data_IF_406708547449
#
_entry.id   IF_406708547449
#
_cell.length_a   1.000
_cell.length_b   1.000
_cell.length_c   1.000
_cell.angle_alpha   90.00
_cell.angle_beta   90.00
_cell.angle_gamma   90.00
#
_symmetry.space_group_name_H-M   'P 1'
#
loop_
_entity.id
_entity.type
_entity.pdbx_description
1 polymer ?
#
# COMPACT_ATOMS: atom_id res chain seq x y z
N UNK A 1 18.10 -3.39 -9.28
CA UNK A 1 17.85 -1.85 -10.05
C UNK A 1 18.94 -1.84 -11.28
N UNK A 2 18.46 -1.16 -11.81
CA UNK A 2 19.11 -0.21 -12.67
C UNK A 2 19.40 1.28 -12.50
N UNK A 3 20.64 1.77 -13.48
CA UNK A 3 20.42 3.60 -13.17
C UNK A 3 19.40 4.02 -12.76
N UNK A 4 18.33 4.14 -13.61
CA UNK A 4 17.15 4.75 -13.64
C UNK A 4 16.05 4.49 -12.61
N UNK A 5 16.38 2.86 -12.32
CA UNK A 5 15.45 2.10 -10.80
C UNK A 5 16.29 1.56 -9.83
N UNK A 6 17.19 2.51 -9.33
CA UNK A 6 18.32 1.77 -9.04
C UNK A 6 18.02 0.88 -7.40
N UNK A 7 16.56 1.13 -6.70
CA UNK A 7 16.13 0.53 -5.65
C UNK A 7 15.39 -1.15 -6.17
N UNK A 8 15.22 -1.97 -5.28
CA UNK A 8 14.53 -3.30 -5.44
C UNK A 8 13.30 -3.10 -4.67
N UNK A 9 11.86 -3.40 -5.31
CA UNK A 9 11.01 -3.47 -4.19
C UNK A 9 11.01 -5.04 -4.66
N UNK A 10 10.30 -5.53 -3.12
CA UNK A 10 9.73 -6.50 -2.56
C UNK A 10 8.40 -6.37 -2.10
N UNK A 11 7.47 -6.93 -2.18
CA UNK A 11 6.16 -7.41 -1.77
C UNK A 11 5.48 -8.54 -1.19
N UNK A 12 5.05 -7.78 -0.04
CA UNK A 12 4.65 -8.79 1.04
C UNK A 12 2.72 -8.38 1.13
N UNK A 13 2.24 -9.39 2.54
CA UNK A 13 1.37 -9.12 2.76
C UNK A 13 1.08 -8.54 4.33
N UNK A 14 0.18 -7.87 4.45
CA UNK A 14 0.22 -7.28 5.79
C UNK A 14 -0.28 -7.99 6.75
N UNK A 15 -0.20 -8.17 8.11
CA UNK A 15 -0.20 -9.24 9.07
C UNK A 15 -1.03 -9.45 9.44
N UNK A 16 -2.15 -8.12 9.44
CA UNK A 16 -3.44 -7.96 10.02
C UNK A 16 -4.36 -8.25 8.99
N UNK A 17 -4.20 -8.29 8.03
CA UNK A 17 -5.15 -8.65 6.65
C UNK A 17 -5.09 -9.91 6.09
N UNK A 18 -5.89 -10.31 5.93
CA UNK A 18 -6.27 -11.23 4.75
C UNK A 18 -6.42 -11.02 2.99
N UNK A 19 -5.64 -10.74 2.62
CA UNK A 19 -5.65 -10.03 1.29
C UNK A 19 -6.22 -8.80 1.02
N UNK A 20 -7.65 -8.66 0.34
CA UNK A 20 -8.21 -7.28 0.61
C UNK A 20 -9.44 -7.42 1.43
N UNK A 21 -9.43 -8.65 2.21
CA UNK A 21 -10.35 -8.71 3.31
C UNK A 21 -9.54 -7.93 4.66
N UNK A 22 -10.89 -7.91 5.50
CA UNK A 22 -10.78 -7.65 6.80
C UNK A 22 -9.99 -5.88 7.34
N UNK A 23 -9.87 -5.14 5.89
CA UNK A 23 -9.47 -4.37 6.53
C UNK A 23 -10.35 -3.02 6.43
N UNK A 24 -11.68 -3.85 6.29
CA UNK A 24 -12.83 -2.56 6.92
C UNK A 24 -13.35 -2.74 8.23
N UNK A 25 -12.57 -4.04 9.14
CA UNK A 25 -12.50 -4.00 10.24
C UNK A 25 -12.16 -2.98 11.12
N UNK A 26 -12.70 -2.07 11.76
CA UNK A 26 -12.05 -0.65 12.71
C UNK A 26 -10.82 -0.59 13.31
N UNK A 27 -10.92 -2.22 14.42
CA UNK A 27 -9.80 -2.64 14.92
C UNK A 27 -8.25 -2.75 14.29
N UNK A 28 -8.83 -3.73 13.54
CA UNK A 28 -7.67 -3.65 12.80
C UNK A 28 -6.78 -2.85 11.84
N UNK A 29 -7.49 -1.94 11.42
CA UNK A 29 -7.02 -0.53 11.11
C UNK A 29 -6.55 0.30 11.42
N UNK A 30 -6.93 0.16 12.74
CA UNK A 30 -6.25 1.16 14.20
C UNK A 30 -4.75 0.42 13.76
N UNK A 31 -4.76 -0.83 14.03
CA UNK A 31 -2.98 -1.42 13.74
C UNK A 31 -2.36 -0.99 12.52
N UNK A 32 -3.02 -1.01 11.52
CA UNK A 32 -2.52 -0.78 10.24
C UNK A 32 -3.11 -0.03 9.69
N UNK A 33 -3.35 1.45 9.64
CA UNK A 33 -4.05 2.66 8.80
C UNK A 33 -3.99 2.72 7.40
N UNK A 34 -2.43 2.70 7.00
CA UNK A 34 -2.04 2.80 5.96
C UNK A 34 -0.96 1.99 5.04
N UNK A 35 -1.05 2.35 4.17
CA UNK A 35 0.19 1.48 3.61
C UNK A 35 1.58 1.80 3.44
N UNK A 36 2.70 1.35 4.49
CA UNK A 36 4.06 1.42 4.22
C UNK A 36 4.73 1.08 3.48
N UNK A 37 5.90 1.81 3.10
CA UNK A 37 7.03 1.42 2.75
C UNK A 37 7.82 1.37 3.16
N UNK A 38 8.83 0.24 3.87
CA UNK A 38 9.59 -0.55 4.55
C UNK A 38 10.80 0.05 3.76
N UNK A 39 11.82 0.72 4.72
CA UNK A 39 13.33 1.27 3.61
C UNK A 39 14.42 0.84 5.30
N UNK A 40 15.43 0.72 4.82
CA UNK A 40 16.67 0.91 5.53
C UNK A 40 17.05 2.20 5.98
N UNK A 41 17.52 2.97 7.13
CA UNK A 41 17.93 4.14 7.09
C UNK A 41 18.72 4.56 6.20
N UNK A 42 19.73 3.58 5.92
CA UNK A 42 20.68 4.51 5.02
C UNK A 42 19.82 4.67 3.50
N UNK A 43 19.08 3.86 3.11
CA UNK A 43 18.61 4.41 1.68
C UNK A 43 17.18 5.22 2.12
N UNK A 44 16.93 5.82 2.92
CA UNK A 44 15.79 6.69 3.26
C UNK A 44 16.89 8.06 3.64
N UNK A 45 17.97 8.04 4.37
CA UNK A 45 19.21 9.24 3.74
C UNK A 45 19.75 9.26 2.61
N UNK A 46 20.27 8.17 1.64
CA UNK A 46 19.98 8.65 0.58
C UNK A 46 19.40 9.44 -0.65
N UNK A 47 17.82 9.11 -0.28
CA UNK A 47 17.08 9.64 -1.16
C UNK A 47 16.45 10.92 -0.46
N UNK A 48 16.64 11.24 0.93
CA UNK A 48 16.06 12.77 1.25
C UNK A 48 14.87 12.51 2.00
N UNK A 49 14.26 10.97 2.59
CA UNK A 49 13.03 10.23 2.97
C UNK A 49 13.25 10.38 4.79
N UNK A 50 12.57 10.81 5.24
CA UNK A 50 11.95 11.28 6.62
C UNK A 50 11.17 10.17 6.86
N UNK A 51 11.38 9.22 8.39
CA UNK A 51 10.32 8.54 8.33
C UNK A 51 8.85 8.69 8.94
N UNK A 52 7.73 8.50 8.47
CA UNK A 52 6.20 8.83 8.51
C UNK A 52 5.99 9.57 7.38
N UNK A 53 6.84 9.90 6.81
CA UNK A 53 6.31 11.25 4.99
C UNK A 53 6.00 10.29 4.27
N UNK A 54 5.13 10.81 3.35
CA UNK A 54 4.62 10.21 1.99
C UNK A 54 5.92 10.20 0.94
N UNK A 55 5.80 9.04 0.59
CA UNK A 55 7.07 8.80 -0.46
C UNK A 55 5.76 8.22 -2.14
N UNK A 56 6.72 8.39 -2.95
CA UNK A 56 6.47 7.76 -4.69
C UNK A 56 7.38 6.67 -4.05
N UNK A 57 6.72 5.51 -5.18
CA UNK A 57 7.84 4.28 -5.14
C UNK A 57 6.93 4.09 -7.07
N UNK A 58 7.93 4.62 -7.96
CA UNK A 58 7.65 4.41 -9.54
C UNK A 58 8.75 3.47 -10.15
N UNK A 59 8.17 2.93 -11.29
CA UNK A 59 8.88 2.47 -12.49
C UNK A 59 8.07 3.01 -13.74
N UNK A 60 8.72 2.43 -14.89
CA UNK A 60 8.50 2.47 -16.12
C UNK A 60 6.70 2.30 -16.35
N UNK A 61 5.98 1.75 -15.26
CA UNK A 61 4.58 1.56 -15.56
C UNK A 61 3.61 2.72 -14.90
N UNK A 62 4.33 2.93 -14.31
CA UNK A 62 3.31 4.15 -13.06
C UNK A 62 4.08 4.15 -11.58
N UNK A 63 3.34 4.86 -10.76
CA UNK A 63 3.43 5.04 -9.32
C UNK A 63 2.51 4.81 -8.54
N UNK A 64 3.00 4.59 -7.09
CA UNK A 64 1.91 4.42 -6.31
C UNK A 64 2.79 5.16 -5.05
N UNK A 65 1.67 5.14 -3.86
CA UNK A 65 2.34 6.14 -3.05
C UNK A 65 1.89 4.75 -1.29
N UNK A 66 2.89 5.69 -0.35
CA UNK A 66 2.71 4.76 0.73
C UNK A 66 3.65 5.95 1.94
N UNK A 67 3.36 5.50 3.22
CA UNK A 67 4.10 6.25 4.07
C UNK A 67 5.59 5.01 4.34
N UNK A 68 6.79 6.58 4.52
CA UNK A 68 7.84 5.94 4.99
C UNK A 68 8.00 4.99 6.53
N UNK A 69 8.33 3.90 6.68
CA UNK A 69 8.71 2.80 7.57
C UNK A 69 9.76 2.88 7.55
N UNK A 70 10.91 3.51 8.18
CA UNK A 70 12.34 3.35 8.38
C UNK A 70 12.40 2.35 9.31
N UNK A 71 13.48 1.39 8.77
CA UNK A 71 13.69 0.09 9.67
C UNK A 71 15.05 -0.47 9.70
N UNK A 72 15.81 -1.03 10.58
CA UNK A 72 16.52 -2.00 10.39
C UNK A 72 16.50 -3.53 9.74
N UNK A 73 15.03 -3.79 9.90
CA UNK A 73 14.67 -5.12 9.27
C UNK A 73 14.26 -5.49 7.92
N UNK A 74 14.99 -4.32 6.53
CA UNK A 74 14.91 -4.57 5.52
C UNK A 74 16.67 -4.37 5.09
N UNK A 75 16.69 -5.15 3.76
CA UNK A 75 18.30 -4.41 3.30
C UNK A 75 18.70 -3.46 2.72
N UNK A 76 19.88 -2.73 3.20
CA UNK A 76 19.95 -1.57 2.04
C UNK A 76 19.43 -1.75 0.32
N UNK A 77 19.03 -0.72 -0.11
CA UNK A 77 18.76 -0.33 -1.86
C UNK A 77 17.55 -0.85 -1.73
N UNK A 78 17.01 -1.80 -0.76
CA UNK A 78 15.73 -2.36 -0.68
C UNK A 78 14.56 -1.85 -0.24
N UNK A 79 13.46 -1.87 -0.64
CA UNK A 79 11.61 -1.28 0.08
C UNK A 79 10.97 -2.60 -0.44
N UNK A 80 10.19 -2.91 0.46
CA UNK A 80 9.30 -3.39 0.81
C UNK A 80 7.40 -2.46 1.06
N UNK A 81 6.67 -3.21 0.11
CA UNK A 81 5.38 -2.88 0.36
C UNK A 81 4.54 -3.91 0.33
N UNK A 82 3.06 -3.70 1.14
CA UNK A 82 2.57 -4.67 1.51
C UNK A 82 1.41 -4.29 -0.44
N UNK A 83 0.75 -5.80 -0.91
CA UNK A 83 0.07 -5.92 -1.65
C UNK A 83 -1.67 -5.85 -1.28
N UNK A 84 -2.35 -5.33 -2.08
CA UNK A 84 -4.09 -5.45 -1.61
C UNK A 84 -4.24 -4.62 -0.55
N UNK A 85 -3.68 -3.13 -1.34
CA UNK A 85 -4.34 -1.84 -0.29
C UNK A 85 -4.99 -1.17 -1.47
N UNK A 86 -5.93 -0.96 -1.11
CA UNK A 86 -6.95 0.17 -2.15
C UNK A 86 -7.33 1.03 -1.17
N UNK A 87 -7.12 2.14 -1.12
CA UNK A 87 -7.53 3.27 -0.48
C UNK A 87 -9.07 3.75 -0.64
N UNK A 88 -9.90 3.87 0.51
CA UNK A 88 -11.26 4.43 0.70
C UNK A 88 -11.07 5.71 0.27
N UNK A 89 -11.42 6.33 -1.37
CA UNK A 89 -11.82 7.59 -1.25
C UNK A 89 -13.54 8.20 -1.06
N UNK A 90 -13.76 8.98 -0.05
CA UNK A 90 -14.47 9.41 0.02
C UNK A 90 -14.92 10.42 -0.42
N UNK A 91 -14.53 11.61 -0.81
CA UNK A 91 -14.83 12.77 -1.56
C UNK A 91 -14.02 12.89 -2.97
N UNK A 92 -14.31 11.22 -3.49
CA UNK A 92 -14.19 11.57 -5.13
C UNK A 92 -15.32 11.32 -5.73
N UNK A 93 -15.80 11.96 -7.15
CA UNK A 93 -16.63 11.19 -8.25
C UNK A 93 -16.49 10.08 -8.97
N UNK A 94 -15.29 9.53 -8.63
CA UNK A 94 -15.26 7.82 -8.91
C UNK A 94 -14.13 7.62 -8.11
N UNK A 95 -15.21 6.96 -6.77
CA UNK A 95 -14.31 6.29 -5.69
C UNK A 95 -13.50 4.59 -6.19
N UNK A 96 -13.88 4.00 -7.18
CA UNK A 96 -13.44 3.43 -7.71
C UNK A 96 -12.22 2.74 -8.93
N UNK A 97 -11.80 4.39 -9.00
CA UNK A 97 -10.58 4.48 -9.27
C UNK A 97 -8.97 4.63 -8.21
N UNK A 98 -9.67 4.67 -6.67
CA UNK A 98 -8.99 5.07 -5.36
C UNK A 98 -7.93 3.77 -5.70
N UNK A 99 -8.22 2.58 -6.42
CA UNK A 99 -6.85 2.00 -6.64
C UNK A 99 -5.30 2.20 -7.27
N UNK A 100 -5.92 2.97 -8.13
CA UNK A 100 -4.71 3.74 -8.95
C UNK A 100 -3.28 4.37 -8.65
N UNK A 101 -3.79 4.58 -6.98
CA UNK A 101 -2.71 5.27 -6.41
C UNK A 101 -1.85 4.50 -5.31
N UNK A 102 -2.33 3.39 -5.09
CA UNK A 102 -1.67 2.52 -3.88
C UNK A 102 -2.02 1.39 -4.14
N UNK A 103 -2.19 0.55 -5.33
CA UNK A 103 -1.99 -0.80 -5.75
C UNK A 103 -1.19 -1.13 -6.33
N UNK A 104 0.38 -1.52 -5.17
CA UNK A 104 1.37 -1.93 -6.05
C UNK A 104 1.39 -2.90 -7.30
N UNK A 105 0.21 -2.96 -7.82
CA UNK A 105 0.26 -3.93 -8.94
C UNK A 105 0.24 -2.87 -9.93
N UNK A 106 -0.11 -1.90 -9.99
CA UNK A 106 0.42 -1.10 -10.81
C UNK A 106 1.70 -1.01 -11.23
N UNK A 107 2.48 -1.06 -10.57
CA UNK A 107 4.24 -1.30 -10.86
C UNK A 107 4.48 -3.01 -11.36
N UNK A 108 3.65 -3.93 -11.31
CA UNK A 108 4.18 -5.43 -12.23
C UNK A 108 3.40 -5.10 -13.81
N UNK A 109 4.31 -6.06 -13.97
CA UNK A 109 4.48 -6.11 -15.95
C UNK A 109 3.64 -7.61 -16.25
N UNK A 110 2.15 -7.22 -16.77
CA UNK A 110 1.30 -7.78 -17.41
C UNK A 110 2.00 -8.87 -18.73
N UNK A 111 3.28 -7.87 -19.28
CA UNK A 111 3.55 -8.44 -20.90
C UNK A 111 5.17 -8.99 -20.67
N UNK A 112 5.49 -9.25 -19.38
CA UNK A 112 6.70 -9.52 -19.32
C UNK A 112 6.87 -11.08 -18.67
N UNK A 113 8.16 -11.06 -18.45
CA UNK A 113 8.22 -12.77 -17.59
C UNK A 113 7.85 -13.31 -16.42
N UNK A 114 6.96 -13.73 -16.89
CA UNK A 114 5.65 -14.79 -15.74
C UNK A 114 6.33 -16.26 -16.16
N UNK A 115 5.60 -17.23 -14.88
CA UNK A 115 5.84 -18.47 -14.54
C UNK A 115 4.97 -19.15 -16.15
N UNK A 116 5.50 -20.07 -16.98
CA UNK A 116 4.99 -20.76 -18.19
C UNK A 116 4.26 -21.27 -17.52
N UNK A 117 4.10 -21.93 -16.44
CA UNK A 117 3.09 -23.36 -15.82
C UNK A 117 1.68 -22.61 -15.26
N UNK A 118 2.03 -21.36 -14.76
CA UNK A 118 1.01 -20.83 -14.05
C UNK A 118 0.31 -19.48 -14.12
N UNK A 119 0.98 -18.74 -15.10
CA UNK A 119 0.71 -17.52 -15.57
C UNK A 119 1.14 -16.31 -14.66
N UNK A 120 1.80 -16.68 -13.37
CA UNK A 120 1.70 -15.44 -12.50
C UNK A 120 2.98 -14.81 -12.79
N UNK A 121 3.27 -13.84 -12.53
CA UNK A 121 4.36 -12.99 -13.30
C UNK A 121 4.99 -12.43 -11.64
N UNK A 122 6.34 -12.06 -12.22
CA UNK A 122 7.33 -11.03 -10.92
C UNK A 122 6.76 -10.36 -10.37
N UNK A 123 6.50 -11.01 -9.18
CA UNK A 123 6.30 -9.88 -7.90
C UNK A 123 7.07 -9.43 -6.74
N UNK A 124 8.19 -9.88 -7.04
CA UNK A 124 9.32 -9.10 -6.10
C UNK A 124 10.39 -9.04 -7.32
N UNK A 125 11.29 -7.93 -6.56
CA UNK A 125 12.28 -7.61 -6.85
C UNK A 125 12.47 -7.17 -8.53
N UNK A 126 11.14 -6.00 -7.83
CA UNK A 126 11.03 -4.93 -9.50
C UNK A 126 11.66 -3.91 -8.46
N UNK A 127 12.37 -3.42 -10.12
CA UNK A 127 12.81 -2.03 -10.26
C UNK A 127 12.37 -1.23 -10.11
N UNK A 128 12.78 0.03 -9.09
CA UNK A 128 11.69 1.16 -8.90
C UNK A 128 12.74 2.25 -8.48
N UNK A 129 12.37 3.55 -8.64
CA UNK A 129 12.92 4.92 -7.63
C UNK A 129 11.85 5.18 -6.44
N UNK A 130 12.24 5.88 -5.43
CA UNK A 130 11.35 6.08 -4.62
C UNK A 130 12.17 7.49 -4.20
N UNK A 131 10.93 8.34 -3.91
CA UNK A 131 11.13 9.98 -3.57
C UNK A 131 10.13 10.25 -2.50
N UNK A 132 10.57 11.94 -2.07
CA UNK A 132 9.59 12.41 -1.12
C UNK A 132 8.27 12.54 -2.02
N UNK A 133 7.17 12.56 -1.64
CA UNK A 133 5.93 13.18 -2.37
C UNK A 133 5.26 13.98 -1.25
N UNK A 134 5.99 15.37 -0.96
CA UNK A 134 5.33 16.13 -0.61
C UNK A 134 3.87 17.00 -0.35
N UNK A 135 3.11 16.79 -1.68
CA UNK A 135 2.04 16.45 -1.66
C UNK A 135 0.88 15.70 -0.71
N UNK A 136 1.54 14.84 -0.08
CA UNK A 136 0.72 14.04 1.02
C UNK A 136 0.00 12.36 0.06
N UNK A 137 -0.99 12.11 0.59
CA UNK A 137 -2.50 11.98 -0.18
C UNK A 137 -3.14 12.66 -0.11
N UNK A 138 -4.31 12.62 -1.33
CA UNK A 138 -5.59 13.46 -1.06
C UNK A 138 -5.94 13.49 0.13
N UNK A 139 -6.36 14.86 0.23
CA UNK A 139 -7.18 15.08 1.91
C UNK A 139 -8.42 14.15 1.49
N UNK A 140 -9.31 13.68 2.48
CA UNK A 140 -10.27 12.77 2.42
C UNK A 140 -9.73 10.97 1.83
N UNK A 141 -8.86 10.62 1.13
CA UNK A 141 -7.92 9.60 0.91
C UNK A 141 -8.12 8.33 1.78
N UNK A 142 -8.19 9.04 2.99
CA UNK A 142 -8.25 7.82 4.13
C UNK A 142 -9.47 7.81 5.05
N UNK A 143 -9.87 7.29 5.42
CA UNK A 143 -10.81 6.94 6.53
C UNK A 143 -10.26 6.82 7.81
N UNK A 144 -9.84 7.73 8.94
CA UNK A 144 -9.62 7.47 10.02
C UNK A 144 -10.22 6.22 11.21
N UNK A 145 -9.75 5.34 11.53
CA UNK A 145 -10.17 4.17 12.00
C UNK A 145 -11.54 4.51 13.13
N UNK A 146 -10.90 5.57 13.62
CA UNK A 146 -11.90 6.28 14.84
C UNK A 146 -13.34 7.18 14.49
N UNK A 147 -13.27 7.51 13.20
CA UNK A 147 -13.93 8.20 12.24
C UNK A 147 -14.86 7.09 11.20
N UNK A 148 -14.18 5.99 11.12
CA UNK A 148 -15.04 5.40 10.18
C UNK A 148 -16.65 4.98 10.84
N UNK A 149 -17.53 5.37 9.64
CA UNK A 149 -18.99 4.86 10.35
C UNK A 149 -19.30 3.48 9.38
N UNK A 150 -20.04 2.77 10.00
CA UNK A 150 -20.05 1.44 8.62
C UNK A 150 -21.23 2.01 7.67
N UNK A 151 -20.56 1.92 6.72
CA UNK A 151 -21.45 1.88 5.40
C UNK A 151 -23.17 1.35 5.37
N UNK A 152 -23.33 0.55 6.62
CA UNK A 152 -24.53 0.08 6.73
C UNK A 152 -24.96 0.07 8.01
N UNK A 153 -25.41 1.66 8.40
CA UNK A 153 -25.82 2.02 9.56
C UNK A 153 -26.69 1.31 10.21
N UNK A 154 -27.96 0.74 9.19
CA UNK A 154 -28.73 -0.24 10.13
C UNK A 154 -29.02 -1.38 10.04
N UNK A 155 -27.63 -2.09 9.79
CA UNK A 155 -27.39 -3.34 10.48
C UNK A 155 -26.92 -3.05 11.84
N UNK A 156 -26.71 -1.98 12.33
CA UNK A 156 -26.39 -2.08 13.93
C UNK A 156 -27.46 -2.06 14.76
N UNK A 157 -28.65 -2.14 14.31
CA UNK A 157 -29.69 -2.31 15.55
C UNK A 157 -30.61 -3.39 14.97
N UNK A 158 -30.34 -4.26 13.92
CA UNK A 158 -30.93 -5.07 13.96
C UNK A 158 -30.40 -6.80 14.43
N UNK A 159 -28.82 -6.54 15.16
CA UNK A 159 -28.33 -8.21 15.13
C UNK A 159 -28.86 -8.71 17.33
N UNK A 160 -29.72 -8.64 17.37
CA UNK A 160 -29.90 -9.47 18.78
C UNK A 160 -29.68 -10.89 17.65
N UNK A 161 -28.58 -11.62 18.09
CA UNK A 161 -28.35 -12.67 17.55
C UNK A 161 -28.68 -14.14 18.19
N UNK A 162 -29.97 -14.08 18.23
CA UNK A 162 -30.29 -15.00 19.25
C UNK A 162 -29.80 -16.95 18.86
N UNK A 163 -29.13 -16.98 19.34
CA UNK A 163 -28.10 -18.59 19.33
C UNK A 163 -29.63 -18.92 20.55
N UNK A 164 -30.31 -20.28 19.46
CA UNK A 164 -31.07 -20.82 19.51
C UNK A 164 -30.41 -22.19 19.86
#
# INVERSE_FOLDING_TARGET
>A
GNDEYPVMLTEGRVPFYHHGTLRNIPYLRELYPVPLVSMHPETAEKYGIVDGEWVWVENSRGKVRGKAFVTLGIAKDTIHMERFWNPEYLDTDDPSRAWTEMNVNILTKTDGKFNPEHGTYVLRGLAVKVYPAPEGAPEGAWINPTDFEPWMPEYSESTEVVFK
#
